data_IF_469485306436
#
_entry.id   IF_469485306436
#
_cell.length_a   1.000
_cell.length_b   1.000
_cell.length_c   1.000
_cell.angle_alpha   90.00
_cell.angle_beta   90.00
_cell.angle_gamma   90.00
#
_symmetry.space_group_name_H-M   'P 1'
#
loop_
_entity.id
_entity.type
_entity.pdbx_description
1 polymer ?
#
# COMPACT_ATOMS: atom_id res chain seq x y z
N UNK A 1 -25.06 23.10 -3.88
CA UNK A 1 -24.71 22.48 -4.59
C UNK A 1 -22.96 23.39 -4.79
N UNK A 2 -22.16 22.42 -4.28
CA UNK A 2 -20.53 22.80 -4.83
C UNK A 2 -19.93 21.60 -4.73
N UNK A 3 -19.99 20.76 -5.79
CA UNK A 3 -19.27 19.25 -6.05
C UNK A 3 -17.56 19.77 -6.35
N UNK A 4 -16.88 19.26 -4.72
CA UNK A 4 -14.95 19.04 -5.19
C UNK A 4 -15.33 17.67 -5.36
N UNK A 5 -15.13 17.76 -6.78
CA UNK A 5 -14.77 16.34 -7.30
C UNK A 5 -13.57 16.47 -7.51
N UNK A 6 -12.51 16.24 -6.38
CA UNK A 6 -10.90 16.37 -6.98
C UNK A 6 -11.00 15.77 -8.38
N UNK A 7 -10.05 16.19 -9.23
CA UNK A 7 -9.76 15.96 -10.15
C UNK A 7 -8.84 14.95 -10.54
N UNK A 8 -9.20 13.97 -10.67
CA UNK A 8 -8.60 12.55 -11.38
C UNK A 8 -7.91 12.48 -12.61
N UNK A 9 -6.40 12.72 -12.42
CA UNK A 9 -5.42 12.73 -13.83
C UNK A 9 -6.06 11.51 -15.00
N UNK A 10 -6.01 11.60 -16.19
CA UNK A 10 -6.69 10.72 -16.73
C UNK A 10 -5.66 9.84 -17.30
N UNK A 11 -4.31 10.18 -17.37
CA UNK A 11 -3.14 10.00 -17.77
C UNK A 11 -2.04 8.46 -16.83
N UNK A 12 -3.18 8.43 -16.41
CA UNK A 12 -2.25 7.09 -15.21
C UNK A 12 -1.06 6.77 -14.64
N UNK A 13 -0.63 8.32 -14.09
CA UNK A 13 0.30 8.61 -14.20
C UNK A 13 0.62 8.36 -12.15
N UNK A 14 1.01 7.50 -11.70
CA UNK A 14 1.09 7.16 -10.06
C UNK A 14 1.39 8.49 -9.66
N UNK A 15 1.19 9.20 -9.09
CA UNK A 15 1.39 10.65 -8.08
C UNK A 15 1.95 9.82 -6.99
N UNK A 16 3.17 9.23 -7.17
CA UNK A 16 4.09 9.12 -5.76
C UNK A 16 4.59 10.34 -5.21
N UNK A 17 3.77 10.83 -4.22
CA UNK A 17 4.07 12.13 -3.54
C UNK A 17 5.93 12.30 -3.19
N UNK A 18 6.22 13.33 -2.45
CA UNK A 18 7.52 13.67 -2.73
C UNK A 18 8.18 12.58 -2.32
N UNK A 19 9.57 12.13 -2.91
CA UNK A 19 10.09 11.21 -2.71
C UNK A 19 10.77 11.40 -1.70
N UNK A 20 9.88 9.74 -0.72
CA UNK A 20 10.50 9.35 0.33
C UNK A 20 12.01 8.85 0.40
N UNK A 21 12.59 8.97 0.94
CA UNK A 21 14.41 8.79 1.02
C UNK A 21 14.28 7.28 2.00
N UNK A 22 14.25 6.10 1.21
CA UNK A 22 14.26 5.09 1.41
C UNK A 22 15.55 4.31 2.22
N UNK A 23 14.96 4.81 3.11
CA UNK A 23 16.41 3.92 4.43
C UNK A 23 16.26 2.41 4.25
N UNK A 24 16.58 1.66 4.89
CA UNK A 24 16.74 0.19 5.30
C UNK A 24 15.88 0.07 6.05
N UNK A 25 15.66 0.77 6.80
CA UNK A 25 14.46 0.81 7.65
C UNK A 25 13.00 0.95 7.48
N UNK A 26 12.93 1.57 6.05
CA UNK A 26 11.58 1.70 5.35
C UNK A 26 10.97 0.24 4.97
N UNK A 27 11.94 -0.94 4.72
CA UNK A 27 11.36 -2.41 4.77
C UNK A 27 11.56 -2.91 5.85
N UNK A 28 11.64 -2.42 7.18
CA UNK A 28 11.49 -3.52 8.14
C UNK A 28 9.78 -3.14 8.40
N UNK A 29 9.23 -3.89 8.83
CA UNK A 29 7.96 -4.10 9.28
C UNK A 29 7.79 -4.30 10.52
N UNK A 30 7.75 -2.88 11.42
CA UNK A 30 7.41 -3.24 13.04
C UNK A 30 6.87 -3.97 13.67
N UNK A 31 5.07 -3.62 12.63
CA UNK A 31 3.83 -4.67 13.01
C UNK A 31 2.79 -4.39 11.74
N UNK A 32 1.52 -5.10 12.50
CA UNK A 32 0.72 -5.16 11.56
C UNK A 32 -0.70 -5.16 12.37
N UNK A 33 -1.42 -4.55 11.28
CA UNK A 33 -2.80 -4.08 12.24
C UNK A 33 -3.99 -4.66 11.33
N UNK A 34 -4.27 -5.86 11.66
CA UNK A 34 -5.74 -5.74 11.25
C UNK A 34 -6.75 -4.95 10.91
N UNK A 35 -7.37 -4.90 9.67
CA UNK A 35 -8.07 -3.77 9.44
C UNK A 35 -9.73 -4.41 8.75
N UNK A 36 -10.54 -3.73 9.93
CA UNK A 36 -11.37 -4.62 10.27
C UNK A 36 -11.43 -6.75 9.84
N UNK A 37 -12.23 -6.84 8.34
CA UNK A 37 -12.42 -8.61 8.11
C UNK A 37 -11.54 -8.72 6.64
N UNK A 38 -10.93 -7.66 6.24
CA UNK A 38 -11.06 -7.39 4.84
C UNK A 38 -9.57 -7.20 4.10
N UNK A 39 -8.48 -6.92 4.98
CA UNK A 39 -7.09 -6.37 4.97
C UNK A 39 -6.31 -5.86 6.20
N UNK A 40 -4.96 -5.86 5.68
CA UNK A 40 -4.23 -5.68 7.15
C UNK A 40 -3.64 -4.27 6.68
N UNK A 41 -2.48 -3.67 7.71
CA UNK A 41 -2.00 -2.69 7.67
C UNK A 41 -0.44 -2.55 8.29
N UNK A 42 0.39 -2.62 7.31
CA UNK A 42 1.96 -2.60 8.28
C UNK A 42 2.31 -0.97 8.69
N UNK A 43 3.47 -1.48 9.40
CA UNK A 43 3.79 -0.37 10.14
C UNK A 43 5.20 -0.70 9.84
N UNK A 44 6.05 0.55 9.49
CA UNK A 44 6.87 0.30 8.92
C UNK A 44 8.17 0.87 9.98
N UNK A 45 9.50 0.18 10.16
CA UNK A 45 10.46 0.99 10.87
C UNK A 45 10.72 2.20 10.86
N UNK A 46 10.40 3.21 9.68
CA UNK A 46 10.82 4.30 9.69
C UNK A 46 9.74 5.55 9.76
N UNK A 47 8.66 4.84 10.68
CA UNK A 47 7.64 5.51 11.06
C UNK A 47 6.17 5.90 9.76
N UNK A 48 6.20 5.28 8.65
CA UNK A 48 5.56 4.91 7.82
C UNK A 48 4.48 4.58 8.44
N UNK A 49 3.02 4.12 7.76
CA UNK A 49 2.39 3.56 7.64
C UNK A 49 1.36 3.10 7.06
N UNK A 50 1.58 3.77 6.07
CA UNK A 50 1.35 3.87 4.38
C UNK A 50 0.54 2.62 3.45
N UNK A 51 -0.38 1.91 3.28
CA UNK A 51 -0.25 0.65 2.70
C UNK A 51 -1.68 -0.05 3.63
N UNK A 52 -2.81 -0.34 2.97
CA UNK A 52 -3.73 -1.19 3.24
C UNK A 52 -3.93 -2.40 2.49
N UNK A 53 -3.60 -3.56 2.49
CA UNK A 53 -3.16 -4.52 1.82
C UNK A 53 -4.63 -5.34 2.29
N UNK A 54 -5.22 -5.73 1.10
CA UNK A 54 -6.61 -6.67 1.44
C UNK A 54 -6.13 -7.96 0.96
N UNK A 55 -6.84 -9.06 1.65
CA UNK A 55 -6.91 -10.21 2.28
C UNK A 55 -6.58 -10.90 0.22
N UNK A 56 -7.66 -10.54 -0.69
CA UNK A 56 -7.80 -10.53 -2.13
C UNK A 56 -6.76 -10.14 -2.71
N UNK A 57 -6.15 -9.37 -2.54
CA UNK A 57 -4.82 -8.97 -3.32
C UNK A 57 -3.17 -9.41 -2.76
N UNK A 58 -3.28 -9.65 -1.42
CA UNK A 58 -2.66 -10.59 -0.65
C UNK A 58 -2.59 -12.02 -0.99
N UNK A 59 -3.70 -12.55 -1.77
CA UNK A 59 -4.05 -14.22 -2.44
C UNK A 59 -3.72 -14.26 -3.65
N UNK A 60 -3.95 -12.90 -4.48
CA UNK A 60 -3.39 -13.01 -5.66
C UNK A 60 -2.19 -12.73 -6.09
N UNK A 61 -1.37 -12.40 -4.68
CA UNK A 61 -0.04 -12.09 -5.19
C UNK A 61 0.72 -13.70 -4.40
N UNK A 62 0.17 -14.41 -3.92
CA UNK A 62 0.43 -15.50 -3.29
C UNK A 62 0.29 -16.43 -4.97
N UNK A 63 -0.85 -16.46 -5.89
CA UNK A 63 -0.77 -17.61 -6.71
C UNK A 63 0.24 -16.59 -7.65
N UNK A 64 0.38 -15.96 -7.85
CA UNK A 64 1.53 -15.41 -8.92
C UNK A 64 2.95 -15.60 -8.49
N UNK A 65 3.03 -15.19 -7.40
CA UNK A 65 4.59 -16.42 -6.86
C UNK A 65 4.91 -17.60 -7.15
N UNK A 66 3.83 -18.49 -6.80
CA UNK A 66 3.64 -19.63 -6.82
C UNK A 66 3.78 -20.33 -8.08
N UNK A 67 3.27 -19.56 -9.63
CA UNK A 67 3.16 -19.57 -11.12
C UNK A 67 4.40 -19.33 -11.18
N UNK A 68 5.62 -18.99 -10.52
CA UNK A 68 6.92 -18.74 -11.00
C UNK A 68 8.04 -19.83 -10.46
N UNK A 69 8.12 -21.29 -9.86
CA UNK A 69 8.29 -22.17 -9.49
C UNK A 69 8.31 -23.23 -10.12
#
# INVERSE_FOLDING_TARGET
MCTLAGETDIFGNIYKGPPQIMNEQSYLITGIQPVGYYAIRPFWKDGHSDGIYSYKFLKKLCESFDSSS
#
